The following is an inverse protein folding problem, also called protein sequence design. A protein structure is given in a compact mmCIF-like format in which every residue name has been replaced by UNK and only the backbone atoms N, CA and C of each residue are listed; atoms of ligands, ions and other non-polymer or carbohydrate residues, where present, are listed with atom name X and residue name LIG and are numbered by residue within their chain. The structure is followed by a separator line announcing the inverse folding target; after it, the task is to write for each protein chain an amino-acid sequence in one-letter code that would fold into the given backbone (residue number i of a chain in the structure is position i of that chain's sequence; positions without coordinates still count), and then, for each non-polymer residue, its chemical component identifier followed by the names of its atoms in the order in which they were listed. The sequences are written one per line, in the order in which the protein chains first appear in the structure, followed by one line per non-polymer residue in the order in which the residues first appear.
data_IF_427878001846
#
_entry.id   IF_427878001846
#
_cell.length_a   1.000
_cell.length_b   1.000
_cell.length_c   1.000
_cell.angle_alpha   90.00
_cell.angle_beta   90.00
_cell.angle_gamma   90.00
#
_symmetry.space_group_name_H-M   'P 1'
#
loop_
_entity.id
_entity.type
_entity.pdbx_description
1 polymer ?
#
# COMPACT_ATOMS: atom_id res chain seq x y z
N UNK A 1 -9.47 -1.48 22.47
CA UNK A 1 -10.26 -2.65 21.23
C UNK A 1 -8.78 -3.20 21.35
N UNK A 2 -8.91 -4.77 20.86
CA UNK A 2 -7.98 -5.65 20.15
C UNK A 2 -7.58 -5.39 18.96
N UNK A 3 -6.52 -5.51 18.60
CA UNK A 3 -6.21 -5.16 16.70
C UNK A 3 -6.94 -6.32 16.34
N UNK A 4 -7.49 -7.43 16.51
CA UNK A 4 -8.06 -8.08 15.57
C UNK A 4 -9.77 -7.27 15.65
N UNK A 5 -10.31 -7.00 17.22
CA UNK A 5 -11.80 -6.35 17.22
C UNK A 5 -11.64 -4.95 16.22
N UNK A 6 -10.24 -4.15 16.25
CA UNK A 6 -10.32 -2.77 15.32
C UNK A 6 -10.32 -2.98 13.59
N UNK A 7 -9.95 -4.62 13.12
CA UNK A 7 -10.03 -4.91 11.74
C UNK A 7 -11.05 -5.12 11.35
N UNK A 8 -11.52 -6.21 12.23
CA UNK A 8 -13.23 -6.60 12.20
C UNK A 8 -14.24 -5.40 12.20
N UNK A 9 -13.73 -4.18 12.75
CA UNK A 9 -14.95 -3.38 12.72
C UNK A 9 -14.72 -2.45 11.33
N UNK A 10 -13.32 -1.81 10.50
CA UNK A 10 -13.20 -1.98 9.26
C UNK A 10 -13.75 -2.64 8.63
N UNK A 11 -13.74 -4.09 8.50
CA UNK A 11 -14.29 -4.53 7.15
C UNK A 11 -15.51 -4.49 7.68
N UNK A 12 -16.22 -4.39 8.65
CA UNK A 12 -18.05 -4.02 8.46
C UNK A 12 -18.08 -2.78 7.91
N UNK A 13 -17.46 -1.74 7.90
CA UNK A 13 -17.73 -0.39 7.33
C UNK A 13 -17.28 -0.20 6.26
N UNK A 14 -16.16 -1.36 5.08
CA UNK A 14 -15.76 -1.02 4.17
C UNK A 14 -17.01 -2.06 3.29
N UNK A 15 -17.62 -3.37 3.99
CA UNK A 15 -18.86 -4.20 3.62
C UNK A 15 -20.04 -3.60 3.48
N UNK A 16 -20.36 -2.36 4.12
CA UNK A 16 -21.35 -1.72 3.86
C UNK A 16 -21.24 0.10 2.75
N UNK A 17 -20.23 0.24 3.21
CA UNK A 17 -20.18 1.42 2.11
C UNK A 17 -19.31 0.75 0.75
N UNK A 18 -18.51 -0.36 0.42
CA UNK A 18 -18.11 -0.80 -0.61
C UNK A 18 -18.38 -2.19 -1.43
N UNK A 19 -19.23 -3.23 -0.86
CA UNK A 19 -19.38 -3.94 -0.84
C UNK A 19 -18.51 -5.16 -1.74
N UNK A 20 -17.33 -5.00 -1.33
CA UNK A 20 -16.51 -5.64 -1.99
C UNK A 20 -14.80 -6.01 -1.18
N UNK A 21 -14.07 -6.31 -1.76
CA UNK A 21 -12.59 -6.57 -0.66
C UNK A 21 -11.54 -5.06 -1.24
N UNK A 22 -11.50 -4.71 -0.07
CA UNK A 22 -10.19 -3.33 -0.51
C UNK A 22 -8.81 -3.83 0.53
N UNK A 23 -8.46 -2.57 0.47
CA UNK A 23 -7.09 -2.57 1.19
C UNK A 23 -6.82 -2.02 2.74
N UNK A 24 -6.58 -2.66 3.22
CA UNK A 24 -6.04 -2.66 4.79
C UNK A 24 -5.11 -1.65 4.96
N UNK A 25 -4.61 -0.61 5.44
CA UNK A 25 -3.36 0.30 5.40
C UNK A 25 -2.90 0.48 6.76
N UNK A 26 -1.92 -0.12 6.90
CA UNK A 26 -0.81 -0.44 7.96
C UNK A 26 0.36 0.52 8.29
N UNK A 27 0.34 0.74 9.79
CA UNK A 27 1.79 1.15 10.01
C UNK A 27 3.17 0.51 10.19
N UNK A 28 3.73 0.02 10.08
CA UNK A 28 5.15 -0.65 10.29
C UNK A 28 5.14 -1.38 11.26
N UNK A 29 5.24 -0.42 12.16
CA UNK A 29 5.25 -0.75 14.02
C UNK A 29 3.64 -1.71 14.37
N UNK A 30 2.74 -1.81 13.38
CA UNK A 30 1.76 -2.58 14.13
C UNK A 30 1.63 -3.98 13.40
N UNK A 31 2.79 -4.06 12.12
CA UNK A 31 2.36 -5.40 11.01
C UNK A 31 2.77 -6.75 12.59
N UNK A 32 3.68 -6.78 13.28
CA UNK A 32 4.07 -7.65 14.00
C UNK A 32 2.57 -8.66 15.27
N UNK A 33 1.93 -7.52 15.27
CA UNK A 33 0.30 -8.01 16.13
C UNK A 33 -0.47 -8.22 15.04
N UNK A 34 -0.51 -8.20 13.89
CA UNK A 34 -1.55 -8.53 12.99
C UNK A 34 -1.26 -9.72 12.78
N UNK A 35 0.29 -10.44 12.48
CA UNK A 35 0.86 -11.27 12.24
C UNK A 35 0.74 -12.90 13.44
N UNK A 36 0.63 -11.79 14.85
CA UNK A 36 0.59 -12.51 15.87
C UNK A 36 -0.50 -13.17 16.44
N UNK A 37 -1.60 -12.22 15.96
CA UNK A 37 -2.83 -12.53 16.06
C UNK A 37 -3.45 -13.22 14.92
N UNK A 38 -2.95 -13.62 14.19
CA UNK A 38 -3.35 -14.16 12.44
C UNK A 38 -4.32 -13.63 12.15
N UNK A 39 -4.46 -12.29 12.24
CA UNK A 39 -5.40 -11.47 11.47
C UNK A 39 -4.66 -10.89 10.11
N UNK A 40 -3.56 -11.00 9.72
CA UNK A 40 -3.37 -11.39 8.44
C UNK A 40 -2.39 -12.71 8.26
N UNK A 41 -2.71 -13.18 7.37
CA UNK A 41 -1.73 -14.05 6.01
C UNK A 41 -1.24 -14.12 5.00
N UNK A 42 -0.39 -14.51 5.03
CA UNK A 42 0.27 -14.47 3.54
C UNK A 42 -0.15 -15.51 3.03
N UNK A 43 -0.48 -14.54 1.12
CA UNK A 43 -0.91 -15.05 0.35
C UNK A 43 0.18 -15.88 -0.54
N UNK A 44 0.15 -17.41 -0.60
CA UNK A 44 1.23 -18.05 -1.20
C UNK A 44 1.26 -17.32 -2.72
N UNK A 45 0.01 -17.20 -3.53
CA UNK A 45 0.48 -16.75 -4.75
C UNK A 45 0.55 -15.30 -5.13
N UNK A 46 0.47 -14.20 -4.50
CA UNK A 46 0.49 -12.83 -4.49
C UNK A 46 1.79 -12.37 -3.69
N UNK A 47 2.43 -13.12 -2.82
CA UNK A 47 3.03 -12.97 -1.88
C UNK A 47 2.68 -11.44 -0.88
N UNK A 48 1.25 -11.57 -0.89
CA UNK A 48 0.52 -9.92 -0.38
C UNK A 48 -0.19 -10.33 0.94
N UNK A 49 0.07 -9.56 2.15
CA UNK A 49 -0.64 -9.88 3.00
C UNK A 49 -2.13 -9.59 2.69
N UNK A 50 -2.97 -10.71 3.81
CA UNK A 50 -4.84 -10.73 3.08
C UNK A 50 -5.42 -10.78 4.97
N UNK A 51 -6.19 -10.52 4.86
CA UNK A 51 -7.42 -10.65 5.72
C UNK A 51 -8.15 -12.09 5.76
N UNK A 52 -8.95 -12.69 6.41
CA UNK A 52 -9.61 -13.94 6.56
C UNK A 52 -10.88 -13.34 5.36
N UNK A 53 -11.40 -11.67 5.36
CA UNK A 53 -12.59 -11.51 4.51
C UNK A 53 -11.93 -11.42 3.07
N UNK A 54 -10.76 -11.41 3.12
CA UNK A 54 -10.37 -11.15 1.67
C UNK A 54 -9.27 -9.62 1.30
N UNK A 55 -10.06 -8.85 2.42
CA UNK A 55 -9.04 -7.15 2.15
C UNK A 55 -7.15 -7.58 2.42
N UNK A 56 -6.86 -7.16 1.04
CA UNK A 56 -5.17 -7.07 1.30
C UNK A 56 -4.97 -5.98 2.28
N UNK A 57 -3.39 -6.51 2.07
CA UNK A 57 -2.70 -5.17 3.70
C UNK A 57 -1.59 -4.79 3.14
N UNK A 58 -1.36 -3.30 3.24
CA UNK A 58 -0.27 -2.56 3.02
C UNK A 58 0.39 -2.15 3.94
N UNK A 59 1.72 -2.31 4.25
CA UNK A 59 2.75 -2.17 5.30
C UNK A 59 3.58 -0.75 5.01
N UNK A 60 3.79 -0.47 5.56
CA UNK A 60 4.47 0.62 4.95
C UNK A 60 5.15 1.93 5.64
N UNK A 61 6.06 2.83 5.79
CA UNK A 61 6.61 3.79 6.55
C UNK A 61 5.10 5.16 6.04
N UNK A 62 4.46 4.55 5.25
CA UNK A 62 3.81 6.12 4.47
C UNK A 62 2.82 6.03 5.78
N UNK A 63 2.28 5.39 6.56
CA UNK A 63 1.46 5.55 7.50
C UNK A 63 1.87 6.37 8.67
N UNK A 64 2.92 7.16 8.76
CA UNK A 64 3.57 7.90 9.56
C UNK A 64 4.29 7.48 11.09
N UNK A 65 5.07 8.02 11.50
CA UNK A 65 5.49 8.14 12.87
C UNK A 65 4.32 8.40 13.59
N UNK A 66 4.08 10.03 13.98
CA UNK A 66 2.53 10.27 14.68
C UNK A 66 1.60 9.48 14.35
N UNK A 67 1.22 8.68 13.12
CA UNK A 67 -0.33 8.04 13.03
C UNK A 67 -1.42 8.51 13.50
N UNK A 68 -1.76 9.54 13.06
CA UNK A 68 -2.61 10.56 13.63
C UNK A 68 -3.87 10.06 12.61
N UNK A 69 -5.13 10.21 13.63
CA UNK A 69 -6.67 9.50 13.22
C UNK A 69 -7.27 10.97 12.36
N UNK A 70 -8.45 10.56 11.97
CA UNK A 70 -9.37 11.48 11.34
C UNK A 70 -9.30 12.92 11.85
N UNK A 71 -9.01 13.11 12.82
CA UNK A 71 -9.59 14.39 13.34
C UNK A 71 -7.92 14.81 13.72
N UNK A 72 -6.83 14.44 12.83
CA UNK A 72 -5.17 14.90 13.06
C UNK A 72 -4.76 14.79 14.55
N UNK A 73 -5.45 13.88 15.25
CA UNK A 73 -4.62 13.87 16.41
C UNK A 73 -3.64 12.00 16.21
N UNK A 74 -2.56 12.77 17.26
CA UNK A 74 -2.08 11.20 16.80
C UNK A 74 -2.16 10.38 17.54
N UNK A 75 -1.91 8.67 17.71
CA UNK A 75 -2.58 7.80 18.11
C UNK A 75 -2.02 7.73 19.65
N UNK A 76 -2.79 7.58 20.84
CA UNK A 76 -2.35 7.47 22.12
C UNK A 76 -1.33 6.39 22.67
N UNK A 77 -0.33 6.56 23.61
CA UNK A 77 0.91 5.62 23.61
C UNK A 77 0.35 3.99 23.73
N UNK A 78 0.60 2.95 22.93
CA UNK A 78 0.11 1.58 22.96
C UNK A 78 -0.84 1.58 21.87
N UNK A 79 -1.22 2.26 21.25
CA UNK A 79 -2.36 2.85 20.24
C UNK A 79 -2.05 2.93 18.89
N UNK A 80 -2.55 2.28 17.77
CA UNK A 80 -2.73 2.80 16.83
C UNK A 80 -3.77 2.72 15.71
N UNK A 81 -3.69 3.84 14.77
CA UNK A 81 -4.90 4.17 13.91
C UNK A 81 -4.57 3.09 12.63
N UNK A 82 -5.42 1.96 11.95
CA UNK A 82 -5.30 1.73 10.93
C UNK A 82 -6.59 1.73 9.77
N UNK A 83 -6.42 1.74 8.92
CA UNK A 83 -7.33 2.67 7.41
C UNK A 83 -7.47 1.61 6.68
N UNK A 84 -9.13 1.62 6.36
CA UNK A 84 -9.47 0.62 4.78
C UNK A 84 -10.13 1.67 4.00
N UNK A 85 -9.64 1.18 2.63
CA UNK A 85 -10.49 1.90 1.65
C UNK A 85 -10.90 0.82 0.59
N UNK A 86 -11.61 1.14 -0.67
CA UNK A 86 -11.44 0.12 -1.16
C UNK A 86 -10.08 -0.31 -1.95
N UNK A 87 -10.48 -0.90 -3.41
CA UNK A 87 -9.00 -0.95 -4.13
C UNK A 87 -8.42 0.48 -4.59
N UNK A 88 -7.01 0.51 -4.16
CA UNK A 88 -6.04 1.54 -5.15
C UNK A 88 -5.77 0.67 -6.53
N UNK A 89 -6.14 1.51 -7.36
CA UNK A 89 -6.02 1.09 -8.57
C UNK A 89 -5.27 1.94 -9.53
N UNK A 90 -3.86 1.37 -10.11
CA UNK A 90 -2.92 2.18 -10.49
C UNK A 90 -2.49 1.86 -12.23
N UNK A 91 -3.07 2.77 -12.72
CA UNK A 91 -3.29 2.93 -14.34
C UNK A 91 -1.38 3.85 -14.75
N UNK A 92 -1.39 2.98 -15.58
CA UNK A 92 0.03 3.34 -15.97
C UNK A 92 -0.08 3.47 -17.68
N UNK A 93 0.44 4.51 -17.95
CA UNK A 93 0.29 5.04 -19.25
C UNK A 93 1.86 4.78 -20.21
N UNK A 94 1.80 5.25 -21.55
CA UNK A 94 2.78 4.09 -22.07
C UNK A 94 4.13 4.51 -21.47
N UNK A 95 5.16 3.96 -21.86
CA UNK A 95 7.03 3.88 -21.32
C UNK A 95 7.20 4.79 -22.36
N UNK A 96 7.87 5.77 -21.75
CA UNK A 96 8.53 6.81 -22.79
C UNK A 96 10.31 6.60 -22.07
N UNK A 97 11.30 6.66 -23.54
CA UNK A 97 12.74 5.55 -23.42
C UNK A 97 13.55 6.97 -23.90
N UNK A 98 14.30 7.22 -23.35
CA UNK A 98 15.49 8.56 -23.03
C UNK A 98 16.73 8.17 -22.97
N UNK A 99 17.36 8.30 -23.48
CA UNK A 99 16.90 8.57 -25.54
C UNK A 99 16.66 7.10 -25.78
N UNK A 100 15.87 7.71 -27.18
CA UNK A 100 15.04 6.21 -27.29
C UNK A 100 16.10 5.78 -28.35
N UNK A 101 17.19 5.76 -28.94
CA UNK A 101 17.61 5.41 -29.42
C UNK A 101 19.47 5.17 -28.89
N UNK A 102 20.24 4.15 -29.48
CA UNK A 102 21.40 3.60 -28.79
C UNK A 102 23.03 4.85 -29.00
N UNK A 103 22.83 5.62 -30.07
CA UNK A 103 23.92 6.28 -30.29
C UNK A 103 24.22 7.76 -29.23
N UNK A 104 22.87 8.47 -29.05
CA UNK A 104 22.97 9.04 -27.66
C UNK A 104 22.86 9.44 -26.18
N UNK A 105 22.76 7.09 -26.38
CA UNK A 105 22.79 7.15 -25.21
C UNK A 105 24.63 6.73 -24.47
N UNK A 106 25.21 6.79 -25.43
CA UNK A 106 26.41 6.04 -25.21
C UNK A 106 27.49 7.54 -25.26
N UNK A 107 28.19 7.82 -23.94
CA UNK A 107 29.63 8.76 -23.51
C UNK A 107 30.40 7.93 -24.24
N UNK A 108 30.88 8.03 -25.57
CA UNK A 108 32.26 7.73 -25.90
C UNK A 108 33.50 8.03 -25.25
N UNK A 109 33.62 8.76 -24.27
CA UNK A 109 34.64 9.81 -23.50
C UNK A 109 35.13 8.71 -22.35
N UNK A 110 34.16 7.82 -21.95
CA UNK A 110 34.49 6.94 -20.67
C UNK A 110 33.47 5.55 -21.42
N UNK A 111 32.99 5.75 -23.08
CA UNK A 111 32.29 4.13 -22.83
C UNK A 111 31.13 4.30 -21.74
N UNK A 112 30.44 5.15 -21.62
CA UNK A 112 29.59 4.77 -20.64
C UNK A 112 27.89 4.96 -21.53
N UNK A 113 26.99 3.92 -21.05
CA UNK A 113 25.52 3.51 -21.55
C UNK A 113 24.63 4.05 -20.74
N UNK A 114 23.73 5.30 -20.61
CA UNK A 114 22.82 5.78 -20.08
C UNK A 114 21.36 5.66 -20.67
N UNK A 115 20.59 4.97 -19.95
CA UNK A 115 18.89 5.03 -21.04
C UNK A 115 18.34 5.50 -19.57
N UNK A 116 17.11 6.23 -19.65
CA UNK A 116 16.34 6.45 -18.71
C UNK A 116 14.81 5.56 -19.35
N UNK A 117 14.36 4.86 -18.48
CA UNK A 117 12.94 4.60 -18.75
C UNK A 117 11.84 4.97 -17.69
N UNK A 118 10.93 6.05 -18.07
CA UNK A 118 9.96 6.64 -17.31
C UNK A 118 8.19 6.23 -17.81
N UNK A 119 7.08 6.51 -16.96
CA UNK A 119 6.15 6.22 -17.30
C UNK A 119 4.99 7.35 -16.22
N UNK A 120 4.52 7.95 -17.06
CA UNK A 120 3.18 8.62 -16.06
C UNK A 120 2.29 7.35 -15.66
N UNK A 121 1.82 7.75 -14.22
CA UNK A 121 0.95 6.80 -13.40
C UNK A 121 0.24 7.55 -13.09
N UNK A 122 -1.25 7.27 -12.61
CA UNK A 122 -2.52 7.84 -12.41
C UNK A 122 -3.01 7.05 -10.90
N UNK A 123 -3.09 7.24 -9.91
CA UNK A 123 -3.74 6.43 -8.29
C UNK A 123 -4.84 6.82 -8.63
N UNK A 124 -5.80 6.11 -8.45
CA UNK A 124 -7.41 5.96 -7.89
C UNK A 124 -7.47 5.37 -6.86
N UNK A 125 -8.31 5.71 -6.10
CA UNK A 125 -9.63 4.72 -5.62
C UNK A 125 -10.94 4.75 -5.72
N UNK A 126 -11.56 3.78 -5.27
CA UNK A 126 -13.05 3.55 -5.44
C UNK A 126 -13.50 4.70 -4.60
N UNK A 127 -14.67 5.76 -5.22
CA UNK A 127 -15.36 6.83 -4.59
C UNK A 127 -16.46 5.87 -3.98
#
# INVERSE_FOLDING_TARGET
VSVAQGVAALEGALAETYGGQGLLHVPTGVAALLGCCQVLRQDAATDCPRTLAGNRAVIGAGYSAANSGPDGAPAAPGTAWLYISGPVEVRLGPVDVVPDRAGPAVNYRVNDLKVLAERTAVVGTTC
#
